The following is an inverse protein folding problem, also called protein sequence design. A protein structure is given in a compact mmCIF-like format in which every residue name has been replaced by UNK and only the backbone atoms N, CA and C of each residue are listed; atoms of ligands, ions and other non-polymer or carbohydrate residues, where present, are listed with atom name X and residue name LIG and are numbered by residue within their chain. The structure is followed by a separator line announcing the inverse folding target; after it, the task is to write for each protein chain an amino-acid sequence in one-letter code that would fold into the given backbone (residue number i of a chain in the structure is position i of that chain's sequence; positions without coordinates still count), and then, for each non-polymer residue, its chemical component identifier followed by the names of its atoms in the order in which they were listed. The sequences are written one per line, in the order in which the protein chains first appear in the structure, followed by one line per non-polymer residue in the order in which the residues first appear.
data_IF_510509129045
#
_entry.id   IF_510509129045
#
_cell.length_a   1.000
_cell.length_b   1.000
_cell.length_c   1.000
_cell.angle_alpha   90.00
_cell.angle_beta   90.00
_cell.angle_gamma   90.00
#
_symmetry.space_group_name_H-M   'P 1'
#
loop_
_entity.id
_entity.type
_entity.pdbx_description
1 polymer ?
#
# COMPACT_ATOMS: atom_id res chain seq x y z
N UNK A 1 4.12 -13.35 -22.63
CA UNK A 1 3.59 -12.72 -21.53
C UNK A 1 4.20 -11.44 -21.43
N UNK A 2 3.59 -9.98 -20.97
CA UNK A 2 4.18 -8.72 -21.27
C UNK A 2 4.31 -8.00 -19.84
N UNK A 3 5.72 -8.24 -19.91
CA UNK A 3 6.30 -7.92 -18.37
C UNK A 3 5.43 -6.52 -17.83
N UNK A 4 5.51 -5.77 -18.88
CA UNK A 4 5.29 -4.25 -18.76
C UNK A 4 3.73 -4.33 -18.30
N UNK A 5 2.65 -4.98 -18.64
CA UNK A 5 1.55 -4.68 -18.16
C UNK A 5 1.79 -5.36 -17.19
N UNK A 6 2.23 -6.66 -16.62
CA UNK A 6 2.21 -7.26 -14.92
C UNK A 6 2.51 -6.19 -14.15
N UNK A 7 3.88 -5.56 -14.22
CA UNK A 7 4.62 -4.46 -13.36
C UNK A 7 3.56 -3.20 -13.51
N UNK A 8 2.78 -3.18 -14.61
CA UNK A 8 1.36 -1.93 -14.18
C UNK A 8 0.61 -2.34 -13.46
N UNK A 9 0.06 -3.68 -13.53
CA UNK A 9 -0.94 -4.43 -12.44
C UNK A 9 -0.40 -4.64 -11.11
N UNK A 10 0.73 -4.76 -11.30
CA UNK A 10 1.39 -5.08 -9.55
C UNK A 10 1.19 -3.72 -8.93
N UNK A 11 1.95 -2.51 -9.53
CA UNK A 11 2.02 -1.42 -8.89
C UNK A 11 0.40 -0.83 -8.50
N UNK A 12 -0.63 -1.10 -9.18
CA UNK A 12 -1.79 0.00 -9.01
C UNK A 12 -2.37 -1.13 -7.96
N UNK A 13 -2.16 -2.45 -8.43
CA UNK A 13 -2.65 -3.26 -7.26
C UNK A 13 -1.72 -3.22 -5.77
N UNK A 14 -0.71 -2.72 -5.97
CA UNK A 14 -0.29 -1.99 -4.62
C UNK A 14 -0.55 -1.03 -3.87
N UNK A 15 -1.12 0.15 -4.97
CA UNK A 15 -1.41 1.16 -4.30
C UNK A 15 -3.37 1.24 -4.01
N UNK A 16 -3.75 0.44 -4.74
CA UNK A 16 -5.30 0.22 -3.88
C UNK A 16 -5.39 -0.48 -3.34
N UNK A 17 -4.35 -1.51 -2.59
CA UNK A 17 -4.10 -2.36 -1.56
C UNK A 17 -3.90 -1.07 0.08
N UNK A 18 -2.95 -0.28 -0.20
CA UNK A 18 -2.64 0.49 0.77
C UNK A 18 -3.63 1.77 0.74
N UNK A 19 -4.59 1.73 0.00
CA UNK A 19 -5.40 3.03 -0.25
C UNK A 19 -6.28 2.47 0.94
N UNK A 20 -6.73 1.10 0.27
CA UNK A 20 -8.14 0.33 0.93
C UNK A 20 -7.94 0.17 2.77
N UNK A 21 -6.20 -0.16 2.82
CA UNK A 21 -5.71 -0.73 3.88
C UNK A 21 -6.16 1.00 4.97
N UNK A 22 -5.46 2.00 4.61
CA UNK A 22 -6.35 3.17 4.97
C UNK A 22 -7.49 3.53 5.01
N UNK A 23 -8.11 3.64 4.22
CA UNK A 23 -9.48 3.69 4.40
C UNK A 23 -10.36 2.95 5.62
N UNK A 24 -9.77 1.54 5.84
CA UNK A 24 -10.31 0.83 6.67
C UNK A 24 -9.90 0.66 8.10
N UNK A 25 -8.56 1.12 8.33
CA UNK A 25 -8.43 1.60 9.29
C UNK A 25 -9.15 2.89 9.78
N UNK A 26 -8.50 3.97 8.94
CA UNK A 26 -9.88 4.96 9.74
C UNK A 26 -11.69 4.86 9.73
N UNK A 27 -12.09 4.13 8.78
CA UNK A 27 -13.27 3.45 9.31
C UNK A 27 -13.07 2.56 10.44
N UNK A 28 -12.58 2.15 10.87
CA UNK A 28 -12.60 0.88 12.28
C UNK A 28 -12.32 2.13 13.86
N UNK A 29 -11.67 3.22 13.30
CA UNK A 29 -11.45 3.71 14.34
C UNK A 29 -12.84 4.56 14.74
N UNK A 30 -14.34 4.80 13.81
CA UNK A 30 -15.12 5.04 14.48
C UNK A 30 -15.61 4.22 15.76
N UNK A 31 -15.17 2.71 15.56
CA UNK A 31 -15.94 1.46 16.44
C UNK A 31 -15.20 1.68 17.90
N UNK A 32 -13.69 2.49 17.94
CA UNK A 32 -12.93 2.36 19.06
C UNK A 32 -13.64 2.51 20.23
N UNK A 33 -14.67 3.18 20.91
CA UNK A 33 -15.41 3.79 22.25
C UNK A 33 -16.41 2.33 22.34
N UNK A 34 -16.86 1.88 21.00
CA UNK A 34 -17.75 0.64 21.02
C UNK A 34 -17.72 -0.56 21.66
N UNK A 35 -18.39 -1.01 22.84
CA UNK A 35 -18.62 -2.03 23.28
C UNK A 35 -18.54 -3.23 22.26
N UNK A 36 -19.55 -3.44 21.38
CA UNK A 36 -20.17 -4.50 21.07
C UNK A 36 -19.54 -4.64 19.36
N UNK A 37 -18.79 -3.39 19.05
CA UNK A 37 -17.89 -3.30 17.83
C UNK A 37 -16.26 -3.38 17.80
N UNK A 38 -15.92 -3.02 19.46
CA UNK A 38 -14.49 -2.86 19.31
C UNK A 38 -13.67 -4.23 18.71
N UNK A 39 -14.34 -4.77 18.16
CA UNK A 39 -13.44 -6.30 17.94
C UNK A 39 -13.46 -5.75 15.95
N UNK A 40 -14.38 -4.71 15.28
CA UNK A 40 -13.49 -4.01 14.08
C UNK A 40 -12.92 -2.90 14.50
N UNK A 41 -12.52 -2.46 15.27
CA UNK A 41 -11.39 -1.25 15.57
C UNK A 41 -10.08 -1.93 15.69
N UNK A 42 -9.92 -3.56 16.58
CA UNK A 42 -9.11 -4.01 16.29
C UNK A 42 -8.63 -4.96 15.35
N UNK A 43 -9.46 -5.47 14.70
CA UNK A 43 -9.45 -5.74 13.38
C UNK A 43 -8.48 -4.97 12.40
N UNK A 44 -9.54 -3.82 12.28
CA UNK A 44 -8.76 -2.74 11.19
C UNK A 44 -7.37 -2.36 11.77
N UNK A 45 -6.92 -2.23 12.56
CA UNK A 45 -5.36 -1.67 13.56
C UNK A 45 -4.64 -2.95 12.62
N UNK A 46 -5.10 -3.94 13.19
CA UNK A 46 -4.25 -5.66 13.21
C UNK A 46 -3.96 -5.30 11.65
N UNK A 47 -4.81 -5.17 10.50
CA UNK A 47 -4.26 -5.21 9.40
C UNK A 47 -4.12 -4.55 8.76
N UNK A 48 -4.04 -3.23 9.30
CA UNK A 48 -3.21 -1.77 8.88
C UNK A 48 -2.00 -2.45 9.52
N UNK A 49 -1.20 -2.82 10.89
CA UNK A 49 -0.06 -3.07 11.00
C UNK A 49 0.44 -4.45 10.32
N UNK A 50 -0.29 -5.38 9.94
CA UNK A 50 0.43 -6.67 9.36
C UNK A 50 0.04 -6.91 8.04
N UNK A 51 -0.72 -6.24 7.38
CA UNK A 51 -0.51 -6.04 6.04
C UNK A 51 -0.45 -4.40 5.49
N UNK A 52 -1.34 -3.92 5.78
CA UNK A 52 -1.23 -2.32 5.36
C UNK A 52 0.19 -1.61 5.10
N UNK A 53 1.11 -1.47 6.13
CA UNK A 53 2.62 -1.36 6.57
C UNK A 53 3.14 -2.27 5.54
N UNK A 54 3.45 -3.51 6.00
CA UNK A 54 4.85 -3.94 5.32
C UNK A 54 4.20 -4.29 3.74
N UNK A 55 2.91 -4.75 2.72
CA UNK A 55 2.65 -4.24 1.73
C UNK A 55 3.15 -3.13 0.98
N UNK A 56 3.17 -2.11 1.60
CA UNK A 56 2.83 -0.59 1.29
C UNK A 56 4.68 -0.38 1.13
N UNK A 57 5.38 -0.68 2.45
CA UNK A 57 6.91 -1.03 2.28
C UNK A 57 7.38 -1.56 1.60
N UNK A 58 7.52 -3.31 1.40
CA UNK A 58 8.45 -4.02 0.81
C UNK A 58 7.78 -4.09 -0.65
N UNK A 59 6.36 -4.21 -0.70
CA UNK A 59 6.01 -4.10 -2.70
C UNK A 59 6.69 -2.97 -3.03
N UNK A 60 6.66 -1.79 -2.37
CA UNK A 60 7.16 -0.51 -2.89
C UNK A 60 8.38 -0.44 -3.49
N UNK A 61 9.62 -1.17 -3.17
CA UNK A 61 10.92 -1.20 -2.23
C UNK A 61 11.07 -2.27 -3.77
N UNK A 62 10.37 -3.88 -3.76
CA UNK A 62 10.30 -4.80 -4.78
C UNK A 62 9.93 -4.45 -5.95
N UNK A 63 8.82 -3.69 -6.01
CA UNK A 63 8.49 -3.09 -7.45
C UNK A 63 9.59 -2.20 -8.04
N UNK A 64 9.92 -1.07 -7.22
CA UNK A 64 11.06 -0.18 -7.91
C UNK A 64 12.13 -0.73 -7.83
N UNK A 65 12.70 -1.44 -6.94
CA UNK A 65 13.88 -2.11 -8.10
C UNK A 65 13.52 -2.92 -9.43
N UNK A 66 13.18 -4.10 -9.22
CA UNK A 66 11.98 -4.20 -10.52
C UNK A 66 12.48 -3.80 -11.70
N UNK A 67 11.09 -2.65 -11.11
CA UNK A 67 11.01 -1.71 -12.72
C UNK A 67 12.53 -0.85 -12.92
N UNK A 68 13.47 -1.05 -12.29
CA UNK A 68 14.78 -0.60 -12.65
C UNK A 68 15.69 -1.77 -13.41
N UNK A 69 15.05 -3.16 -13.25
CA UNK A 69 16.29 -4.22 -13.49
C UNK A 69 15.30 -4.71 -14.66
N UNK A 70 14.18 -4.69 -14.72
CA UNK A 70 13.27 -5.14 -16.01
C UNK A 70 12.46 -5.00 -16.95
N UNK A 71 12.33 -3.29 -16.79
CA UNK A 71 11.70 -2.69 -17.46
C UNK A 71 13.01 -1.31 -18.44
N UNK A 72 13.12 -1.80 -19.54
CA UNK A 72 13.90 -0.71 -20.23
C UNK A 72 13.37 0.74 -20.61
N UNK A 73 11.93 0.65 -21.16
CA UNK A 73 11.38 1.59 -21.74
C UNK A 73 10.56 2.33 -20.44
N UNK A 74 10.49 3.75 -20.15
CA UNK A 74 10.51 4.26 -19.16
C UNK A 74 9.97 3.74 -17.45
N UNK A 75 11.58 3.28 -17.24
CA UNK A 75 11.43 2.19 -15.89
C UNK A 75 11.38 3.31 -14.96
N UNK A 76 11.71 4.86 -15.39
CA UNK A 76 12.23 5.66 -13.62
C UNK A 76 10.59 6.23 -13.91
N UNK A 77 9.31 5.84 -14.57
CA UNK A 77 8.18 6.03 -14.58
C UNK A 77 8.06 5.50 -13.65
N UNK A 78 7.87 3.98 -13.82
CA UNK A 78 7.14 2.71 -13.19
C UNK A 78 8.18 2.46 -11.56
N UNK A 79 9.03 3.16 -11.61
CA UNK A 79 10.28 3.31 -10.20
C UNK A 79 9.18 4.38 -9.21
N UNK A 80 8.85 5.71 -10.32
CA UNK A 80 8.41 6.62 -9.56
C UNK A 80 6.90 5.77 -9.00
N UNK A 81 6.19 5.48 -9.98
CA UNK A 81 4.74 4.80 -9.54
C UNK A 81 4.68 4.44 -8.48
N UNK A 82 5.62 3.09 -8.18
CA UNK A 82 5.98 1.97 -7.30
C UNK A 82 5.95 2.39 -5.87
N UNK A 83 6.87 3.89 -5.88
CA UNK A 83 7.13 4.89 -4.13
C UNK A 83 5.72 5.03 -3.98
N UNK A 84 4.70 6.05 -4.62
CA UNK A 84 3.94 6.35 -4.02
C UNK A 84 3.22 5.37 -3.10
N UNK A 85 3.02 4.57 -2.71
CA UNK A 85 2.43 4.04 -1.27
C UNK A 85 3.40 4.68 -0.33
N UNK A 86 4.40 4.21 -0.81
CA UNK A 86 5.85 4.50 0.48
C UNK A 86 5.39 6.26 0.86
N UNK A 87 6.09 6.97 -0.33
CA UNK A 87 5.50 8.53 -0.04
C UNK A 87 4.21 8.68 1.09
N UNK A 88 3.07 8.47 0.55
CA UNK A 88 1.55 8.58 1.15
C UNK A 88 2.34 8.00 2.86
N UNK A 89 2.79 6.62 2.59
CA UNK A 89 3.19 5.99 4.49
C UNK A 89 3.37 7.12 4.74
N UNK A 90 4.52 7.33 4.44
CA UNK A 90 5.50 8.57 5.35
C UNK A 90 4.81 10.06 5.15
N UNK A 91 3.69 10.48 4.86
CA UNK A 91 2.95 11.39 4.69
C UNK A 91 1.81 11.22 6.09
N UNK A 92 1.43 10.17 6.32
CA UNK A 92 0.44 9.41 7.38
C UNK A 92 0.35 9.49 8.45
N UNK A 93 1.99 8.75 8.51
CA UNK A 93 2.87 8.69 9.97
C UNK A 93 3.44 10.18 10.41
N UNK A 94 3.62 11.31 9.84
CA UNK A 94 4.11 12.57 9.81
C UNK A 94 2.70 13.01 10.57
N UNK A 95 1.74 13.53 10.36
CA UNK A 95 0.89 13.93 10.56
C UNK A 95 -0.25 13.43 11.62
#
# INVERSE_FOLDING_TARGET
MNTRIIYKKLIIANIILFAFSVAFLEYSKLFRMSTDKHWIYSFGHNWWFMIGIPAAFFGSLILGILSLVDIEEHKFLYFTFSLVPLILFVIFISV
#
